data_IF_326383657082
#
_entry.id   IF_326383657082
#
_cell.length_a   1.000
_cell.length_b   1.000
_cell.length_c   1.000
_cell.angle_alpha   90.00
_cell.angle_beta   90.00
_cell.angle_gamma   90.00
#
_symmetry.space_group_name_H-M   'P 1'
#
loop_
_entity.id
_entity.type
_entity.pdbx_description
1 polymer ?
#
# COMPACT_ATOMS: atom_id res chain seq x y z
N UNK A 1 1.91 44.16 54.98
CA UNK A 1 1.51 42.51 54.42
C UNK A 1 0.00 42.23 54.21
N UNK A 2 -0.17 42.33 53.07
CA UNK A 2 -1.77 41.94 52.15
C UNK A 2 -1.67 40.62 51.79
N UNK A 3 -2.51 39.77 52.04
CA UNK A 3 -2.74 38.57 52.31
C UNK A 3 -3.89 38.34 50.84
N UNK A 4 -3.31 38.23 49.41
CA UNK A 4 -4.21 37.85 48.61
C UNK A 4 -4.32 36.07 48.34
N UNK A 5 -5.90 35.76 49.09
CA UNK A 5 -6.54 34.61 48.34
C UNK A 5 -7.02 34.66 47.21
N UNK A 6 -6.19 33.57 46.44
CA UNK A 6 -6.83 33.48 44.93
C UNK A 6 -7.60 31.92 45.24
N UNK A 7 -8.70 31.69 45.36
CA UNK A 7 -9.70 30.94 45.09
C UNK A 7 -9.90 30.27 43.76
N UNK A 8 -9.29 29.40 43.41
CA UNK A 8 -9.70 28.64 42.22
C UNK A 8 -10.89 27.68 42.21
N UNK A 9 -11.79 27.82 41.56
CA UNK A 9 -12.72 27.52 40.99
C UNK A 9 -12.79 26.32 39.74
N UNK A 10 -12.70 24.89 39.84
CA UNK A 10 -12.45 24.53 39.23
C UNK A 10 -14.25 23.74 38.78
N UNK A 11 -14.69 23.93 37.83
CA UNK A 11 -16.41 24.05 37.17
C UNK A 11 -16.78 22.41 36.28
N UNK A 12 -16.30 21.51 37.28
CA UNK A 12 -16.30 20.39 36.16
C UNK A 12 -18.05 20.00 35.28
N UNK A 13 -17.97 20.24 33.67
CA UNK A 13 -18.80 19.48 33.07
C UNK A 13 -18.57 18.31 32.52
N UNK A 14 -19.79 17.62 33.66
CA UNK A 14 -19.70 16.39 32.97
C UNK A 14 -20.75 16.28 31.38
N UNK A 15 -20.70 16.49 30.51
CA UNK A 15 -21.41 15.83 29.03
C UNK A 15 -21.28 14.68 28.98
N UNK A 16 -22.26 13.75 29.63
CA UNK A 16 -22.69 12.22 29.02
C UNK A 16 -23.35 12.29 27.64
N UNK A 17 -22.24 12.56 26.99
CA UNK A 17 -23.28 12.02 25.50
C UNK A 17 -22.80 10.75 25.18
N UNK A 18 -23.02 9.24 24.79
CA UNK A 18 -22.70 7.92 23.79
C UNK A 18 -22.95 8.59 22.58
N UNK A 19 -21.57 8.25 21.55
CA UNK A 19 -21.99 8.57 20.41
C UNK A 19 -23.01 7.44 19.58
N UNK A 20 -23.87 7.46 19.04
CA UNK A 20 -24.73 6.55 18.36
C UNK A 20 -23.93 6.45 16.91
N UNK A 21 -23.52 5.83 16.49
CA UNK A 21 -22.81 5.04 14.86
C UNK A 21 -24.18 4.82 14.08
N UNK A 22 -24.34 5.98 13.62
CA UNK A 22 -24.81 5.43 12.09
C UNK A 22 -24.10 4.51 10.85
N UNK A 23 -24.46 4.02 10.89
CA UNK A 23 -23.40 3.30 9.34
C UNK A 23 -24.32 3.25 8.37
N UNK A 24 -24.05 4.57 7.62
CA UNK A 24 -24.44 5.09 5.95
C UNK A 24 -23.62 4.13 5.25
N UNK A 25 -24.30 2.97 4.93
CA UNK A 25 -23.38 2.56 3.65
C UNK A 25 -22.71 3.11 2.34
N UNK A 26 -21.94 3.66 2.42
CA UNK A 26 -21.49 4.54 1.06
C UNK A 26 -20.56 3.37 0.59
N UNK A 27 -21.27 2.93 -1.04
CA UNK A 27 -20.68 2.33 -1.98
C UNK A 27 -19.33 3.04 -2.58
N UNK A 28 -18.27 2.24 -2.32
CA UNK A 28 -17.01 2.83 -2.94
C UNK A 28 -17.07 3.11 -4.34
N UNK A 29 -16.85 4.47 -4.94
CA UNK A 29 -16.82 5.02 -6.18
C UNK A 29 -15.87 3.24 -7.18
N UNK A 30 -16.15 3.17 -8.33
CA UNK A 30 -15.62 2.29 -8.98
C UNK A 30 -15.11 2.94 -9.74
N UNK A 31 -13.83 3.57 -10.07
CA UNK A 31 -12.73 4.03 -10.75
C UNK A 31 -12.58 3.24 -12.21
N UNK A 32 -13.83 2.77 -13.32
CA UNK A 32 -13.76 2.43 -14.50
C UNK A 32 -12.80 3.36 -15.54
N UNK A 33 -11.56 2.67 -15.99
CA UNK A 33 -10.30 3.06 -16.66
C UNK A 33 -10.74 3.66 -17.92
N UNK A 34 -10.59 4.92 -18.40
CA UNK A 34 -11.26 5.69 -20.01
C UNK A 34 -10.90 5.03 -20.75
N UNK A 35 -11.85 4.39 -22.11
CA UNK A 35 -10.98 3.79 -22.90
C UNK A 35 -10.54 4.58 -24.53
N UNK A 36 -9.20 4.52 -24.33
CA UNK A 36 -8.92 5.26 -25.39
C UNK A 36 -9.00 4.55 -26.92
N UNK A 37 -9.54 5.00 -27.89
CA UNK A 37 -9.64 4.59 -29.12
C UNK A 37 -8.70 5.11 -30.02
N UNK A 38 -8.17 4.29 -30.68
CA UNK A 38 -6.92 5.37 -31.67
C UNK A 38 -7.25 4.37 -32.91
N UNK A 39 -7.35 5.30 -33.84
CA UNK A 39 -7.32 4.89 -35.20
C UNK A 39 -6.01 5.48 -35.71
N UNK A 40 -6.23 3.89 -36.75
CA UNK A 40 -4.81 3.78 -37.39
C UNK A 40 -4.57 5.05 -38.79
N UNK A 41 -3.61 5.94 -38.04
CA UNK A 41 -3.27 7.65 -39.08
C UNK A 41 -3.61 8.39 -38.18
N UNK A 42 -2.42 8.89 -37.69
CA UNK A 42 -2.02 9.72 -36.37
C UNK A 42 -2.33 11.21 -36.56
N UNK A 43 -3.73 11.44 -36.27
CA UNK A 43 -3.59 13.21 -35.76
C UNK A 43 -4.60 13.65 -34.38
N UNK A 44 -5.62 12.97 -34.28
CA UNK A 44 -6.32 13.51 -33.56
C UNK A 44 -6.68 12.01 -32.37
N UNK A 45 -6.50 12.53 -31.20
CA UNK A 45 -6.66 11.82 -29.36
C UNK A 45 -8.34 11.86 -28.82
N UNK A 46 -9.61 11.49 -29.05
CA UNK A 46 -10.68 12.16 -28.97
C UNK A 46 -11.11 11.11 -27.05
N UNK A 47 -10.76 11.86 -26.33
CA UNK A 47 -11.21 11.47 -25.10
C UNK A 47 -12.63 11.51 -24.56
N UNK A 48 -13.41 10.71 -24.72
CA UNK A 48 -15.12 10.76 -24.16
C UNK A 48 -15.57 9.85 -22.74
N UNK A 49 -15.25 10.79 -21.97
CA UNK A 49 -16.36 10.46 -20.61
C UNK A 49 -17.26 10.16 -20.78
N UNK A 50 -18.32 8.71 -20.59
CA UNK A 50 -19.73 8.58 -20.31
C UNK A 50 -20.07 9.24 -19.18
N UNK A 51 -20.55 10.35 -18.60
CA UNK A 51 -21.36 10.95 -17.93
C UNK A 51 -22.83 9.78 -17.72
N UNK A 52 -23.20 8.94 -17.59
CA UNK A 52 -24.68 8.57 -17.47
C UNK A 52 -24.97 9.34 -16.30
N UNK A 53 -25.65 10.64 -17.29
CA UNK A 53 -26.92 11.15 -16.38
C UNK A 53 -28.14 10.86 -17.08
N UNK A 54 -29.05 10.21 -15.94
CA UNK A 54 -30.67 9.97 -16.43
C UNK A 54 -31.58 11.28 -16.45
N UNK A 55 -31.40 11.63 -18.18
CA UNK A 55 -32.65 12.75 -18.19
C UNK A 55 -32.83 12.17 -19.24
N UNK A 56 -34.04 12.17 -19.67
CA UNK A 56 -35.15 11.85 -21.32
C UNK A 56 -34.74 13.29 -22.53
N UNK A 57 -35.79 12.52 -23.25
CA UNK A 57 -36.28 13.64 -24.72
C UNK A 57 -34.73 13.79 -25.55
N UNK A 58 -34.66 13.54 -27.42
CA UNK A 58 -36.39 12.74 -27.49
C UNK A 58 -35.35 13.37 -28.96
N UNK A 59 -36.03 12.51 -30.04
CA UNK A 59 -36.22 12.72 -31.29
C UNK A 59 -35.34 13.48 -32.69
N UNK A 60 -35.88 12.92 -33.72
CA UNK A 60 -35.02 13.17 -35.00
C UNK A 60 -34.08 12.13 -35.83
N UNK A 61 -34.74 10.93 -36.31
CA UNK A 61 -35.11 11.27 -37.93
C UNK A 61 -34.57 11.88 -38.95
N UNK A 62 -34.04 11.34 -40.24
CA UNK A 62 -33.42 11.94 -41.74
C UNK A 62 -32.73 10.72 -42.17
N UNK A 63 -33.31 10.23 -43.30
CA UNK A 63 -32.77 9.00 -43.93
C UNK A 63 -31.89 9.62 -45.48
N UNK A 64 -31.56 8.38 -45.81
CA UNK A 64 -31.15 8.15 -47.83
C UNK A 64 -29.73 8.43 -48.14
N UNK A 65 -29.10 8.02 -49.28
CA UNK A 65 -29.30 7.52 -49.86
C UNK A 65 -27.98 7.36 -50.85
N UNK A 66 -26.88 5.82 -51.41
CA UNK A 66 -27.98 5.23 -52.11
C UNK A 66 -26.88 4.73 -53.40
N UNK A 67 -26.03 3.12 -53.30
CA UNK A 67 -25.27 3.00 -53.97
C UNK A 67 -25.76 2.47 -55.78
N UNK A 68 -24.72 2.71 -56.54
CA UNK A 68 -24.84 2.04 -58.01
C UNK A 68 -24.00 1.76 -58.35
N UNK A 69 -24.27 0.18 -58.42
CA UNK A 69 -23.59 -0.66 -59.30
C UNK A 69 -23.85 -0.29 -60.99
N UNK A 70 -22.81 -0.49 -62.12
CA UNK A 70 -23.94 -0.51 -63.35
C UNK A 70 -22.99 -2.25 -63.79
N UNK A 71 -23.88 -3.06 -64.62
CA UNK A 71 -23.37 -3.93 -64.53
C UNK A 71 -23.34 -3.86 -66.60
N UNK A 72 -22.20 -4.15 -67.34
CA UNK A 72 -22.90 -4.82 -68.54
C UNK A 72 -23.51 -6.06 -69.17
N UNK A 73 -24.52 -5.76 -69.79
CA UNK A 73 -24.56 -7.16 -70.48
C UNK A 73 -24.83 -6.75 -72.21
N UNK A 74 -23.95 -7.58 -72.90
CA UNK A 74 -24.45 -7.84 -74.36
C UNK A 74 -24.20 -9.25 -74.34
N UNK A 75 -25.11 -10.07 -75.10
CA UNK A 75 -25.51 -10.64 -75.68
C UNK A 75 -24.56 -11.21 -77.03
N UNK A 76 -24.06 -12.66 -76.93
CA UNK A 76 -23.68 -13.61 -77.98
C UNK A 76 -25.28 -13.52 -79.31
N UNK A 77 -24.31 -13.70 -80.43
CA UNK A 77 -25.46 -14.17 -81.63
C UNK A 77 -23.89 -14.58 -82.35
N UNK A 78 -23.31 -15.63 -83.16
CA UNK A 78 -22.99 -16.03 -84.07
C UNK A 78 -23.46 -15.62 -85.37
N UNK A 79 -22.70 -15.84 -86.40
CA UNK A 79 -23.29 -16.02 -87.81
C UNK A 79 -22.20 -16.03 -88.72
N UNK A 80 -20.94 -17.16 -89.16
CA UNK A 80 -19.83 -17.29 -89.82
C UNK A 80 -20.60 -16.92 -91.56
N UNK A 81 -19.84 -16.52 -91.91
CA UNK A 81 -20.02 -16.00 -93.47
C UNK A 81 -19.12 -14.58 -93.97
N UNK A 82 -18.16 -15.00 -94.93
CA UNK A 82 -17.58 -13.81 -95.70
C UNK A 82 -16.38 -12.97 -94.89
N UNK A 83 -15.44 -13.65 -95.21
CA UNK A 83 -13.77 -13.26 -95.10
C UNK A 83 -13.68 -13.05 -96.52
N UNK A 84 -13.55 -11.88 -96.48
CA UNK A 84 -12.79 -10.76 -97.42
C UNK A 84 -13.16 -9.72 -97.78
N UNK A 85 -14.36 -8.85 -97.26
CA UNK A 85 -14.54 -7.46 -96.83
C UNK A 85 -14.59 -6.75 -95.41
N UNK A 86 -13.66 -7.31 -94.28
CA UNK A 86 -14.37 -6.97 -92.98
C UNK A 86 -12.81 -5.78 -92.53
N UNK A 87 -11.75 -6.32 -93.43
CA UNK A 87 -10.08 -5.69 -93.22
C UNK A 87 -10.40 -4.32 -93.23
N UNK A 88 -10.41 -3.49 -94.14
CA UNK A 88 -10.44 -2.18 -94.25
C UNK A 88 -11.33 -1.55 -93.36
N UNK A 89 -13.00 -1.63 -93.01
CA UNK A 89 -13.80 -1.86 -92.31
C UNK A 89 -13.23 -1.58 -90.99
N UNK A 90 -12.78 -2.83 -90.67
CA UNK A 90 -11.81 -2.75 -89.09
C UNK A 90 -10.85 -1.87 -88.96
N UNK A 91 -9.84 -1.58 -90.09
CA UNK A 91 -8.95 -0.84 -90.14
C UNK A 91 -8.99 0.72 -90.70
N UNK A 92 -10.12 1.41 -90.63
CA UNK A 92 -11.08 2.48 -90.41
C UNK A 92 -12.06 2.66 -89.37
N UNK A 93 -12.10 1.67 -88.37
CA UNK A 93 -12.84 1.88 -86.92
C UNK A 93 -11.59 1.82 -86.25
N UNK A 94 -10.30 1.18 -86.19
CA UNK A 94 -9.06 1.10 -85.77
C UNK A 94 -8.97 2.89 -86.02
N UNK A 95 -8.57 3.26 -87.34
CA UNK A 95 -7.94 4.79 -87.12
C UNK A 95 -9.33 6.06 -86.70
N UNK A 96 -10.62 5.55 -86.70
CA UNK A 96 -11.61 6.52 -85.96
C UNK A 96 -11.45 6.33 -84.48
N UNK A 97 -11.21 5.25 -83.85
CA UNK A 97 -11.11 4.88 -82.47
C UNK A 97 -9.37 5.38 -82.27
N UNK A 98 -8.64 5.40 -83.15
CA UNK A 98 -6.74 6.45 -82.93
C UNK A 98 -7.56 7.96 -82.89
N UNK A 99 -7.88 8.31 -83.72
CA UNK A 99 -8.46 9.91 -83.80
C UNK A 99 -9.08 10.16 -82.38
N UNK A 100 -10.08 9.61 -82.66
CA UNK A 100 -10.64 9.85 -81.06
C UNK A 100 -10.09 10.09 -79.84
N UNK A 101 -8.72 8.77 -79.44
CA UNK A 101 -7.94 8.39 -78.85
C UNK A 101 -6.54 10.06 -78.96
N UNK A 102 -6.32 10.41 -79.96
CA UNK A 102 -5.75 11.49 -80.01
C UNK A 102 -6.19 12.72 -79.35
N UNK A 103 -7.41 13.24 -79.87
CA UNK A 103 -8.53 14.33 -79.37
C UNK A 103 -9.20 13.75 -78.61
N UNK A 104 -8.96 12.81 -77.46
CA UNK A 104 -9.06 12.79 -75.90
C UNK A 104 -7.25 13.28 -75.14
N UNK A 105 -6.50 12.93 -75.71
CA UNK A 105 -5.29 13.34 -75.57
C UNK A 105 -4.78 14.80 -75.75
N UNK A 106 -5.29 15.36 -76.21
CA UNK A 106 -5.12 16.91 -76.89
C UNK A 106 -6.10 17.16 -75.90
N UNK A 107 -7.12 16.75 -75.91
CA UNK A 107 -8.40 17.85 -74.67
C UNK A 107 -7.76 17.30 -72.99
N UNK A 108 -7.13 16.19 -72.92
CA UNK A 108 -6.29 16.20 -71.41
C UNK A 108 -5.07 17.05 -71.64
N UNK A 109 -4.43 17.21 -72.59
CA UNK A 109 -3.27 18.06 -72.10
C UNK A 109 -3.14 19.32 -71.98
N UNK A 110 -4.74 20.14 -72.97
CA UNK A 110 -5.21 21.46 -72.76
C UNK A 110 -5.87 21.47 -71.32
N UNK A 111 -6.16 20.40 -71.05
CA UNK A 111 -7.11 20.79 -69.07
C UNK A 111 -5.77 20.78 -68.12
N UNK A 112 -5.27 19.47 -68.29
CA UNK A 112 -3.77 19.56 -67.64
C UNK A 112 -2.85 21.09 -67.37
N UNK A 113 -2.47 21.28 -68.87
CA UNK A 113 -1.82 22.41 -68.94
C UNK A 113 -2.89 24.05 -67.93
N UNK A 114 -4.02 24.12 -68.18
CA UNK A 114 -4.85 24.74 -67.57
C UNK A 114 -5.00 24.93 -65.86
N UNK A 115 -4.78 23.18 -65.25
CA UNK A 115 -4.89 22.86 -64.01
C UNK A 115 -3.20 23.89 -63.48
N UNK A 116 -2.37 23.09 -64.10
CA UNK A 116 -1.03 23.88 -64.12
C UNK A 116 -0.79 25.15 -63.52
N UNK A 117 -1.11 25.81 -64.82
CA UNK A 117 -1.48 27.46 -64.46
C UNK A 117 -1.91 27.73 -63.34
N UNK A 118 -2.85 27.25 -63.18
CA UNK A 118 -4.19 27.56 -61.31
C UNK A 118 -3.32 27.41 -60.39
N UNK A 119 -2.78 25.55 -60.33
CA UNK A 119 -2.10 25.89 -59.29
C UNK A 119 -0.79 26.24 -58.82
N UNK A 120 -0.31 26.96 -60.13
CA UNK A 120 0.82 27.82 -59.92
C UNK A 120 0.21 29.53 -59.64
N UNK A 121 -0.15 29.92 -60.40
CA UNK A 121 -1.20 30.84 -59.47
C UNK A 121 -1.61 30.88 -58.08
N UNK A 122 -2.41 29.67 -57.62
CA UNK A 122 -2.64 29.42 -55.87
C UNK A 122 -1.36 29.75 -55.21
N UNK A 123 -0.28 28.76 -55.57
CA UNK A 123 1.00 29.61 -55.17
C UNK A 123 1.65 30.21 -54.73
N UNK A 124 1.52 31.43 -55.89
CA UNK A 124 1.73 32.64 -55.86
C UNK A 124 0.98 33.25 -54.74
N UNK A 125 -0.40 33.52 -54.92
CA UNK A 125 -1.38 33.94 -54.18
C UNK A 125 -1.36 33.73 -52.68
N UNK A 126 -0.71 32.09 -53.01
CA UNK A 126 -0.95 32.02 -51.28
C UNK A 126 1.00 31.60 -50.90
N UNK A 127 1.33 33.38 -50.56
CA UNK A 127 2.83 33.78 -50.32
C UNK A 127 2.77 32.91 -49.00
N UNK A 128 4.44 32.99 -48.63
CA UNK A 128 4.71 32.31 -47.25
C UNK A 128 4.02 33.02 -46.15
N UNK A 129 3.64 31.91 -45.31
CA UNK A 129 2.25 32.57 -44.29
C UNK A 129 3.55 33.09 -43.18
N UNK A 130 3.92 34.35 -43.41
CA UNK A 130 4.32 34.92 -42.31
C UNK A 130 3.14 35.29 -41.10
N UNK A 131 2.87 34.64 -40.36
CA UNK A 131 2.53 34.89 -38.97
C UNK A 131 3.29 35.37 -38.23
N UNK A 132 3.30 36.55 -38.03
CA UNK A 132 4.49 36.88 -36.54
C UNK A 132 3.79 36.96 -35.35
N UNK A 133 4.57 35.15 -34.78
CA UNK A 133 4.29 35.00 -33.21
C UNK A 133 4.91 35.42 -32.54
N UNK A 134 5.74 36.10 -32.41
CA UNK A 134 7.04 37.25 -31.81
C UNK A 134 5.99 37.58 -30.37
N UNK A 135 4.63 38.33 -30.14
CA UNK A 135 4.26 38.99 -29.37
C UNK A 135 3.59 37.98 -28.71
N UNK A 136 3.30 36.42 -29.01
CA UNK A 136 2.84 35.51 -27.78
C UNK A 136 4.01 34.97 -27.14
N UNK A 137 5.43 35.40 -27.96
CA UNK A 137 6.67 34.48 -26.81
C UNK A 137 7.27 34.89 -26.00
N UNK A 138 6.88 36.42 -25.74
CA UNK A 138 7.06 37.08 -24.29
C UNK A 138 6.03 36.41 -23.55
N UNK A 139 4.58 35.94 -23.70
CA UNK A 139 3.59 35.66 -22.75
C UNK A 139 3.64 34.63 -22.37
N UNK A 140 4.47 33.81 -23.65
CA UNK A 140 4.69 32.46 -23.29
C UNK A 140 5.93 31.84 -22.29
N UNK A 141 6.95 33.11 -22.26
CA UNK A 141 8.13 32.87 -21.62
C UNK A 141 7.83 33.29 -20.11
N UNK A 142 6.45 34.65 -20.02
CA UNK A 142 6.38 34.74 -18.52
C UNK A 142 5.39 33.64 -17.96
N UNK A 143 4.63 33.30 -18.65
CA UNK A 143 3.66 31.87 -18.09
C UNK A 143 4.55 30.87 -17.84
N UNK A 144 5.39 30.71 -18.47
CA UNK A 144 6.43 29.44 -18.12
C UNK A 144 7.53 29.76 -17.22
N UNK A 145 7.60 30.79 -16.74
CA UNK A 145 8.32 31.12 -15.25
C UNK A 145 7.39 31.25 -14.51
N UNK A 146 6.33 31.73 -14.28
CA UNK A 146 5.58 31.51 -13.49
C UNK A 146 4.92 29.76 -13.10
N UNK A 147 4.60 28.61 -14.17
CA UNK A 147 4.86 27.51 -14.06
C UNK A 147 6.22 27.02 -12.53
N UNK A 148 7.40 27.27 -13.49
CA UNK A 148 8.63 26.63 -12.78
C UNK A 148 8.37 27.14 -11.10
N UNK A 149 8.15 28.80 -11.16
CA UNK A 149 8.13 29.46 -9.78
C UNK A 149 7.13 28.09 -8.90
N UNK A 150 5.92 28.02 -9.48
CA UNK A 150 5.33 27.48 -8.46
C UNK A 150 5.25 25.99 -8.46
N UNK A 151 6.18 25.59 -9.59
CA UNK A 151 6.48 23.90 -9.28
C UNK A 151 8.08 24.37 -8.44
N UNK A 152 8.56 25.05 -8.22
CA UNK A 152 9.39 25.34 -6.86
C UNK A 152 8.81 25.06 -5.68
N UNK A 153 7.84 26.46 -5.78
CA UNK A 153 7.40 26.55 -4.84
C UNK A 153 6.47 25.43 -3.57
N UNK A 154 5.98 24.32 -4.69
CA UNK A 154 4.89 23.04 -4.65
C UNK A 154 6.18 22.47 -4.03
N UNK A 155 7.42 22.13 -4.51
CA UNK A 155 8.43 21.41 -3.63
C UNK A 155 9.09 21.96 -2.92
N UNK A 156 8.99 23.23 -2.30
CA UNK A 156 9.45 23.90 -0.95
C UNK A 156 8.17 23.61 0.13
N UNK A 157 7.02 23.60 -0.37
CA UNK A 157 5.85 23.30 0.83
C UNK A 157 5.80 21.49 0.69
N UNK A 158 5.88 20.94 -0.17
CA UNK A 158 6.25 19.55 0.34
C UNK A 158 7.56 19.01 0.97
N UNK A 159 8.51 19.60 1.39
CA UNK A 159 9.47 19.84 2.39
C UNK A 159 9.41 20.02 3.82
N UNK A 160 8.25 21.16 3.61
CA UNK A 160 7.66 21.69 5.05
C UNK A 160 6.54 20.64 5.46
N UNK A 161 5.97 20.54 4.77
CA UNK A 161 5.02 19.23 5.06
C UNK A 161 5.77 17.99 5.94
N UNK A 162 6.86 17.64 4.82
CA UNK A 162 7.52 16.44 5.37
C UNK A 162 8.21 16.45 6.90
N UNK A 163 8.92 17.38 6.57
CA UNK A 163 9.85 17.87 8.15
C UNK A 163 9.12 18.33 9.19
N UNK A 164 7.65 19.03 9.19
CA UNK A 164 6.36 18.79 10.12
C UNK A 164 6.17 17.57 10.41
N UNK A 165 5.98 16.47 9.39
CA UNK A 165 5.12 15.29 9.91
C UNK A 165 6.59 14.80 10.45
N UNK A 166 7.32 14.45 10.11
CA UNK A 166 8.82 13.95 10.83
C UNK A 166 8.41 14.66 12.53
N UNK A 167 8.94 16.02 12.47
CA UNK A 167 8.73 16.38 13.82
C UNK A 167 7.52 16.19 14.73
N UNK A 168 6.27 16.18 14.10
CA UNK A 168 4.79 15.59 15.15
C UNK A 168 5.59 13.94 15.33
N UNK A 169 5.92 12.85 14.49
CA UNK A 169 6.30 11.51 14.75
C UNK A 169 7.41 11.76 15.82
N UNK A 170 8.73 12.57 15.88
CA UNK A 170 9.43 13.01 16.72
C UNK A 170 9.00 12.62 17.97
N UNK A 171 7.94 14.39 18.59
CA UNK A 171 7.17 14.15 19.20
C UNK A 171 6.22 12.97 19.90
N UNK A 172 5.60 12.33 19.34
CA UNK A 172 4.72 11.28 19.02
C UNK A 172 5.59 9.99 19.51
N UNK A 173 6.50 9.75 19.32
CA UNK A 173 7.30 8.90 19.99
C UNK A 173 7.73 9.58 21.39
N UNK A 174 8.50 10.74 21.51
CA UNK A 174 8.79 11.12 22.66
C UNK A 174 7.80 10.94 24.09
N UNK A 175 6.80 11.55 23.66
CA UNK A 175 5.43 11.56 24.41
C UNK A 175 5.16 10.03 24.61
N UNK A 176 4.71 8.90 23.71
CA UNK A 176 4.64 7.34 24.01
C UNK A 176 5.97 7.15 24.79
N UNK A 177 7.34 7.25 24.58
CA UNK A 177 8.35 6.38 25.75
C UNK A 177 7.98 7.23 27.07
N UNK A 178 7.61 8.24 27.48
CA UNK A 178 7.79 9.49 28.50
C UNK A 178 6.08 9.00 29.24
N UNK A 179 5.38 8.20 28.61
CA UNK A 179 3.98 8.12 29.10
C UNK A 179 4.34 6.75 29.99
N UNK A 180 5.10 5.57 28.93
CA UNK A 180 5.25 4.24 29.73
C UNK A 180 6.10 4.57 30.69
N UNK A 181 7.00 5.67 31.01
CA UNK A 181 8.00 6.04 32.10
C UNK A 181 7.24 6.52 33.64
N UNK A 182 6.22 7.24 32.83
CA UNK A 182 4.93 7.77 33.74
C UNK A 182 4.38 6.78 34.73
N UNK A 183 3.83 5.61 33.15
CA UNK A 183 3.08 4.71 33.86
C UNK A 183 3.78 3.38 34.83
N UNK A 184 5.28 2.71 34.12
CA UNK A 184 5.95 2.57 35.70
C UNK A 184 6.45 3.19 36.71
N UNK A 185 6.36 4.16 36.88
CA UNK A 185 6.70 5.17 38.14
C UNK A 185 5.34 5.32 38.97
N UNK A 186 3.89 5.34 38.53
CA UNK A 186 2.69 5.23 38.77
C UNK A 186 2.45 3.87 39.44
N UNK A 187 2.71 2.64 38.78
CA UNK A 187 2.75 1.64 39.61
C UNK A 187 3.74 1.44 40.69
N UNK A 188 5.11 1.95 40.56
CA UNK A 188 6.08 1.68 41.29
C UNK A 188 5.71 3.03 42.98
N UNK A 189 4.87 3.89 42.60
CA UNK A 189 4.09 4.57 43.90
C UNK A 189 3.29 4.12 44.52
N UNK A 190 2.54 3.11 43.80
CA UNK A 190 1.01 2.62 44.27
C UNK A 190 1.79 1.03 44.89
N UNK A 191 2.89 0.53 44.55
CA UNK A 191 3.26 -0.68 45.16
C UNK A 191 4.06 -0.50 46.38
N UNK A 192 4.19 1.23 46.29
CA UNK A 192 5.12 1.18 47.56
C UNK A 192 3.92 1.99 48.65
N UNK A 193 3.27 2.43 48.40
CA UNK A 193 2.09 2.56 49.52
C UNK A 193 1.35 1.51 49.70
N UNK A 194 1.31 0.38 49.01
CA UNK A 194 0.59 -0.89 49.34
C UNK A 194 1.99 -1.52 50.57
N UNK A 195 3.03 -1.20 50.14
CA UNK A 195 4.22 -1.47 51.34
C UNK A 195 4.06 -0.82 52.34
N UNK A 196 3.87 0.76 52.79
CA UNK A 196 3.73 1.37 54.01
C UNK A 196 2.28 0.32 54.55
N UNK A 197 1.36 0.23 53.80
CA UNK A 197 0.20 -0.18 54.36
C UNK A 197 0.06 -1.53 54.99
N UNK A 198 0.95 -2.16 54.47
CA UNK A 198 1.36 -3.62 54.99
C UNK A 198 2.49 -3.30 55.91
N UNK A 199 3.40 -2.47 56.36
CA UNK A 199 4.00 -2.57 56.64
C UNK A 199 3.54 -1.99 58.13
N UNK A 200 2.77 -0.95 57.95
CA UNK A 200 1.90 -0.22 58.97
C UNK A 200 1.08 -1.22 59.61
N UNK A 201 0.12 -2.33 59.03
CA UNK A 201 -0.41 -3.46 59.95
C UNK A 201 0.76 -4.30 60.14
N UNK A 202 1.54 -4.64 59.92
CA UNK A 202 2.89 -5.60 61.04
C UNK A 202 3.26 -4.67 61.81
N UNK A 203 3.11 -3.66 62.17
CA UNK A 203 3.58 -2.46 63.54
C UNK A 203 2.66 -2.84 64.23
N UNK A 204 1.20 -2.16 63.68
CA UNK A 204 -0.26 -2.69 64.48
C UNK A 204 -0.39 -4.34 65.42
N UNK A 205 0.18 -4.88 64.43
CA UNK A 205 -0.35 -6.08 65.06
C UNK A 205 1.29 -6.22 66.60
N UNK A 206 2.37 -5.99 66.19
CA UNK A 206 3.52 -6.06 66.69
C UNK A 206 3.22 -5.86 68.28
N UNK A 207 2.63 -4.16 67.83
CA UNK A 207 2.27 -3.60 68.71
C UNK A 207 1.33 -4.12 69.49
N UNK A 208 -0.19 -4.70 69.09
CA UNK A 208 -0.92 -5.48 69.69
C UNK A 208 -0.48 -6.64 70.63
N UNK A 209 0.70 -6.90 70.00
CA UNK A 209 1.51 -8.11 70.86
C UNK A 209 1.97 -8.26 72.08
N UNK A 210 3.20 -6.95 71.76
CA UNK A 210 3.59 -6.17 72.74
C UNK A 210 2.74 -5.67 74.53
N UNK A 211 1.28 -5.23 73.65
CA UNK A 211 0.66 -4.71 74.92
C UNK A 211 -0.22 -5.94 75.61
N UNK A 212 -0.55 -7.27 74.66
CA UNK A 212 -1.12 -8.50 75.04
C UNK A 212 0.54 -9.14 75.82
N UNK A 213 1.17 -9.34 75.56
CA UNK A 213 2.85 -9.83 76.94
C UNK A 213 2.73 -8.96 77.98
N UNK A 214 2.34 -7.21 78.02
CA UNK A 214 2.58 -6.49 79.39
C UNK A 214 1.15 -6.87 79.89
N UNK A 215 -0.18 -6.99 79.44
CA UNK A 215 -1.20 -7.39 80.08
C UNK A 215 -1.03 -8.89 81.31
N UNK A 216 -0.28 -9.71 80.12
CA UNK A 216 -0.21 -11.20 80.88
C UNK A 216 0.99 -10.72 82.10
N UNK A 217 1.58 -10.21 81.86
CA UNK A 217 3.17 -9.68 82.91
C UNK A 217 2.33 -8.97 83.62
N UNK A 218 1.34 -8.21 83.88
CA UNK A 218 0.73 -7.11 84.89
C UNK A 218 0.10 -8.90 85.56
N UNK A 219 -0.37 -9.53 85.02
CA UNK A 219 -1.80 -10.70 85.34
C UNK A 219 -0.69 -11.89 86.32
N UNK A 220 0.31 -12.28 86.33
CA UNK A 220 1.10 -12.19 86.40
C UNK A 220 1.93 -12.17 87.92
N UNK A 221 2.24 -10.75 87.81
CA UNK A 221 2.95 -10.29 88.98
C UNK A 221 1.46 -9.83 89.86
N UNK A 222 0.91 -9.62 89.45
CA UNK A 222 -0.81 -9.77 90.60
C UNK A 222 -1.00 -10.86 91.21
N UNK A 223 -0.91 -12.19 90.52
CA UNK A 223 -1.46 -13.23 90.63
C UNK A 223 0.10 -13.92 91.75
N UNK A 224 1.36 -13.74 91.49
CA UNK A 224 2.59 -13.46 92.28
C UNK A 224 1.93 -13.18 93.76
N UNK A 225 1.56 -11.92 93.50
CA UNK A 225 1.21 -10.55 95.17
C UNK A 225 0.58 -11.41 95.59
N UNK A 226 -0.49 -11.92 95.11
CA UNK A 226 -1.72 -12.91 95.51
C UNK A 226 -1.46 -14.26 96.25
N UNK A 227 -0.31 -14.30 95.70
CA UNK A 227 -0.24 -16.13 96.13
C UNK A 227 0.68 -16.06 97.33
N UNK A 228 1.59 -14.73 97.38
CA UNK A 228 2.72 -14.64 98.08
C UNK A 228 1.98 -13.98 99.76
N UNK A 229 0.83 -13.10 99.12
CA UNK A 229 0.13 -12.67 100.49
C UNK A 229 -0.64 -14.10 100.97
N UNK A 230 -1.26 -14.65 100.32
CA UNK A 230 -2.17 -16.11 100.93
C UNK A 230 -1.07 -16.82 101.49
N UNK A 231 0.19 -17.12 100.95
CA UNK A 231 1.11 -17.42 101.81
C UNK A 231 1.80 -17.09 103.13
N UNK A 232 1.58 -15.69 103.39
CA UNK A 232 1.85 -14.89 104.04
C UNK A 232 1.03 -14.99 105.32
N UNK A 233 -0.68 -14.99 105.34
CA UNK A 233 -1.66 -15.06 105.99
C UNK A 233 -2.16 -16.56 106.22
N UNK A 234 -1.32 -17.68 105.39
CA UNK A 234 -1.32 -18.97 105.72
C UNK A 234 -0.05 -19.02 106.87
N UNK A 235 1.33 -18.14 107.13
CA UNK A 235 2.22 -18.31 107.94
C UNK A 235 1.83 -17.38 109.10
N UNK A 236 0.82 -16.56 108.84
CA UNK A 236 0.25 -15.71 110.19
C UNK A 236 -0.71 -16.87 110.66
N UNK A 237 -1.25 -17.52 110.77
CA UNK A 237 -2.54 -18.09 110.68
C UNK A 237 -1.58 -19.46 111.40
N UNK A 238 -0.44 -19.91 110.46
CA UNK A 238 0.14 -20.82 111.19
C UNK A 238 1.42 -20.59 112.23
N UNK A 239 1.16 -19.45 112.71
CA UNK A 239 1.82 -19.06 114.56
C UNK A 239 0.99 -19.98 114.99
N UNK A 240 1.98 -21.51 115.02
CA UNK A 240 0.97 -22.33 115.92
C UNK A 240 1.66 -22.21 116.84
N UNK A 241 1.22 -21.66 118.29
CA UNK A 241 0.99 -21.92 119.78
C UNK A 241 -0.25 -23.12 119.05
N UNK A 242 -0.12 -24.28 120.04
CA UNK A 242 -0.85 -25.97 120.27
C UNK A 242 -1.53 -25.22 121.30
N UNK A 243 -2.35 -24.85 121.13
CA UNK A 243 -3.77 -25.24 122.64
C UNK A 243 -4.94 -25.65 121.57
N UNK A 244 -5.03 -27.05 122.07
CA UNK A 244 -6.22 -27.86 121.67
C UNK A 244 -7.35 -27.64 122.10
N UNK A 245 -7.93 -26.90 121.33
CA UNK A 245 -9.98 -25.94 121.74
C UNK A 245 -10.23 -27.24 120.82
N UNK A 246 -10.86 -28.15 120.88
CA UNK A 246 -12.00 -28.89 120.57
C UNK A 246 -13.44 -28.35 120.28
N UNK A 247 -13.77 -27.82 118.99
CA UNK A 247 -15.42 -27.04 119.01
C UNK A 247 -16.28 -28.13 118.77
N UNK A 248 -17.23 -28.25 119.96
CA UNK A 248 -18.37 -29.00 120.05
C UNK A 248 -18.59 -29.21 118.22
N UNK A 249 -18.48 -30.99 118.35
CA UNK A 249 -19.04 -31.88 117.22
C UNK A 249 -19.71 -30.69 116.39
N UNK A 250 -18.88 -30.71 115.15
CA UNK A 250 -19.86 -29.79 113.39
C UNK A 250 -20.57 -30.98 113.11
N UNK A 251 -21.59 -30.96 112.74
CA UNK A 251 -22.75 -31.73 111.97
C UNK A 251 -22.20 -32.66 110.99
N UNK A 252 -21.10 -33.79 111.45
CA UNK A 252 -20.67 -34.16 109.81
C UNK A 252 -21.49 -34.36 109.08
N UNK A 253 -22.94 -34.40 109.02
CA UNK A 253 -23.95 -34.65 108.14
C UNK A 253 -24.06 -33.36 107.07
N UNK A 254 -23.67 -32.19 107.72
CA UNK A 254 -23.99 -30.96 107.29
C UNK A 254 -22.72 -30.63 106.52
N UNK A 255 -21.54 -30.86 106.56
CA UNK A 255 -20.61 -30.47 106.60
C UNK A 255 -20.71 -31.57 104.83
N UNK A 256 -20.97 -32.80 105.32
CA UNK A 256 -20.63 -33.33 104.04
C UNK A 256 -21.94 -33.47 102.87
N UNK A 257 -22.68 -32.62 103.36
CA UNK A 257 -24.14 -32.31 102.59
C UNK A 257 -23.44 -31.06 101.94
N UNK A 258 -22.47 -30.14 102.62
CA UNK A 258 -21.82 -28.82 101.60
C UNK A 258 -20.52 -29.13 100.83
N UNK A 259 -20.20 -30.26 101.14
CA UNK A 259 -19.15 -31.13 100.17
C UNK A 259 -19.48 -31.55 99.05
N UNK A 260 -20.79 -32.73 99.64
CA UNK A 260 -21.52 -32.62 98.26
C UNK A 260 -22.07 -32.34 97.33
N UNK A 261 -22.67 -30.81 98.04
CA UNK A 261 -23.08 -29.60 96.98
C UNK A 261 -22.28 -28.66 96.12
N UNK A 262 -21.08 -28.15 97.27
CA UNK A 262 -19.90 -28.00 96.20
C UNK A 262 -19.59 -28.83 94.70
N UNK A 263 -19.34 -30.49 95.13
CA UNK A 263 -18.99 -31.34 94.34
C UNK A 263 -20.40 -31.42 93.06
N UNK A 264 -21.52 -31.19 93.41
CA UNK A 264 -22.30 -31.22 92.26
C UNK A 264 -22.39 -29.77 91.93
N UNK A 265 -21.71 -28.79 92.37
CA UNK A 265 -21.79 -27.79 91.42
C UNK A 265 -21.15 -27.63 90.75
N UNK A 266 -20.11 -27.76 91.24
CA UNK A 266 -18.51 -28.45 90.23
C UNK A 266 -18.71 -29.12 89.08
N UNK A 267 -19.38 -30.35 89.17
CA UNK A 267 -19.53 -31.29 88.30
C UNK A 267 -20.50 -30.54 87.16
N UNK A 268 -22.13 -29.84 87.90
CA UNK A 268 -22.40 -29.00 86.45
C UNK A 268 -21.66 -27.76 85.90
N UNK A 269 -21.03 -26.96 86.64
CA UNK A 269 -20.30 -25.91 85.74
C UNK A 269 -19.33 -26.26 84.83
N UNK A 270 -18.46 -27.59 85.10
CA UNK A 270 -17.79 -28.35 84.25
C UNK A 270 -18.80 -28.62 83.11
N UNK A 271 -19.86 -29.21 83.48
CA UNK A 271 -20.81 -30.27 82.08
C UNK A 271 -21.19 -28.62 81.25
N UNK A 272 -21.38 -27.40 82.18
CA UNK A 272 -21.81 -26.36 80.96
C UNK A 272 -20.55 -25.51 80.40
N UNK A 273 -19.50 -25.48 81.33
CA UNK A 273 -18.45 -24.97 80.29
C UNK A 273 -17.82 -26.27 79.17
N UNK A 274 -18.05 -27.49 79.35
CA UNK A 274 -17.81 -28.21 78.44
C UNK A 274 -18.94 -28.15 77.06
N UNK A 275 -19.96 -28.03 77.13
CA UNK A 275 -20.65 -27.72 76.20
C UNK A 275 -20.70 -26.34 75.63
N UNK A 276 -20.34 -25.03 76.36
CA UNK A 276 -19.70 -23.89 75.91
C UNK A 276 -18.82 -24.12 74.94
N UNK A 277 -17.74 -24.94 75.38
CA UNK A 277 -16.62 -25.15 75.15
C UNK A 277 -16.50 -25.84 73.55
N UNK A 278 -17.07 -27.13 73.67
CA UNK A 278 -17.98 -28.22 72.14
C UNK A 278 -19.00 -26.59 71.33
N UNK A 279 -19.81 -26.08 71.17
CA UNK A 279 -20.29 -25.47 70.84
C UNK A 279 -19.31 -24.22 70.18
N UNK A 280 -18.84 -23.15 71.01
CA UNK A 280 -17.70 -22.60 70.20
C UNK A 280 -16.82 -23.01 69.27
N UNK A 281 -16.43 -24.64 69.90
CA UNK A 281 -15.62 -25.27 68.84
C UNK A 281 -16.35 -25.57 68.21
N UNK A 282 -17.51 -26.11 67.52
CA UNK A 282 -18.34 -26.49 66.39
C UNK A 282 -18.71 -25.08 65.86
N UNK A 283 -18.81 -23.79 65.85
CA UNK A 283 -18.95 -22.75 65.34
C UNK A 283 -17.78 -22.13 64.86
N UNK A 284 -16.50 -22.56 65.68
CA UNK A 284 -15.50 -21.97 64.39
C UNK A 284 -15.11 -22.60 63.21
N UNK A 285 -15.49 -24.52 63.77
CA UNK A 285 -14.86 -25.07 62.46
C UNK A 285 -16.27 -24.92 61.19
N UNK A 286 -17.26 -24.37 61.85
CA UNK A 286 -18.22 -24.28 60.90
C UNK A 286 -18.25 -22.78 59.95
N UNK A 287 -17.36 -21.84 61.01
CA UNK A 287 -16.81 -20.71 60.30
C UNK A 287 -15.75 -21.30 59.49
N UNK A 288 -14.84 -21.51 59.84
CA UNK A 288 -13.17 -22.11 58.60
C UNK A 288 -14.54 -22.71 57.44
N UNK A 289 -15.12 -23.55 57.58
CA UNK A 289 -15.85 -24.44 56.46
C UNK A 289 -16.69 -23.45 55.25
N UNK A 290 -17.35 -22.14 55.97
CA UNK A 290 -17.70 -21.57 55.19
C UNK A 290 -16.71 -20.64 54.46
N UNK A 291 -16.04 -19.99 54.90
CA UNK A 291 -14.79 -19.69 54.84
C UNK A 291 -13.85 -19.89 53.33
N UNK A 292 -13.62 -21.23 53.87
CA UNK A 292 -13.03 -22.10 52.58
C UNK A 292 -14.02 -22.61 51.68
N UNK A 293 -15.44 -22.75 51.84
CA UNK A 293 -16.20 -23.10 50.85
C UNK A 293 -16.64 -22.06 49.61
N UNK A 294 -16.75 -20.33 50.33
CA UNK A 294 -16.50 -19.61 49.66
C UNK A 294 -15.13 -19.49 48.61
N UNK A 295 -14.19 -19.08 49.55
CA UNK A 295 -12.80 -18.83 48.97
C UNK A 295 -12.65 -19.90 47.49
N UNK A 296 -13.07 -21.10 47.66
CA UNK A 296 -13.20 -22.43 46.52
C UNK A 296 -13.92 -21.69 45.59
N UNK A 297 -15.23 -21.56 45.85
CA UNK A 297 -16.29 -20.89 44.67
C UNK A 297 -15.32 -19.61 44.16
N UNK A 298 -14.47 -19.09 44.68
CA UNK A 298 -14.23 -17.81 44.29
C UNK A 298 -13.44 -17.98 43.25
N UNK A 299 -11.99 -18.69 43.77
CA UNK A 299 -11.45 -19.55 42.72
C UNK A 299 -11.51 -20.64 41.79
N UNK A 300 -12.79 -21.09 41.86
CA UNK A 300 -13.49 -21.83 40.85
C UNK A 300 -14.38 -20.99 39.76
N UNK A 301 -14.43 -19.59 40.14
CA UNK A 301 -15.18 -18.36 39.27
C UNK A 301 -14.04 -18.22 38.51
N UNK A 302 -13.14 -17.97 38.91
CA UNK A 302 -11.65 -17.16 38.55
C UNK A 302 -10.95 -18.04 37.33
N UNK A 303 -10.78 -19.42 37.91
CA UNK A 303 -10.79 -20.54 36.58
C UNK A 303 -11.65 -20.45 35.82
N UNK A 304 -12.67 -20.29 35.65
CA UNK A 304 -14.15 -20.31 34.35
C UNK A 304 -13.65 -18.94 33.77
N UNK A 305 -13.45 -18.11 34.69
CA UNK A 305 -13.14 -16.62 33.46
C UNK A 305 -11.70 -16.47 32.90
N UNK A 306 -10.70 -17.16 33.73
CA UNK A 306 -9.35 -17.12 32.79
C UNK A 306 -9.75 -18.65 31.65
N UNK A 307 -10.67 -20.01 31.82
CA UNK A 307 -10.62 -20.30 30.84
C UNK A 307 -11.75 -19.61 29.68
N UNK A 308 -12.59 -19.14 29.43
CA UNK A 308 -13.34 -18.28 28.82
C UNK A 308 -12.64 -17.26 28.07
N UNK A 309 -11.22 -16.37 28.61
CA UNK A 309 -10.36 -15.65 28.17
C UNK A 309 -9.42 -16.24 27.19
N UNK A 310 -9.41 -17.45 27.86
CA UNK A 310 -7.89 -18.03 26.98
C UNK A 310 -8.88 -18.68 25.24
N UNK A 311 -9.99 -19.07 25.68
CA UNK A 311 -10.80 -19.44 24.44
C UNK A 311 -11.13 -18.22 23.71
N UNK A 312 -11.19 -16.86 23.88
CA UNK A 312 -11.65 -15.92 23.36
C UNK A 312 -10.79 -15.73 22.83
N UNK A 313 -8.91 -15.27 23.43
CA UNK A 313 -7.94 -15.18 22.86
C UNK A 313 -7.33 -16.13 21.45
N UNK A 314 -7.49 -17.45 21.54
CA UNK A 314 -7.88 -18.83 20.73
C UNK A 314 -8.28 -18.24 19.52
N UNK A 315 -9.74 -17.62 19.99
CA UNK A 315 -10.87 -17.61 18.45
C UNK A 315 -10.08 -16.04 17.63
N UNK A 316 -9.79 -15.14 18.51
CA UNK A 316 -9.38 -14.37 18.17
C UNK A 316 -7.29 -14.37 17.40
N UNK A 317 -7.27 -15.29 17.77
CA UNK A 317 -5.64 -15.84 17.19
C UNK A 317 -6.01 -16.35 15.81
N UNK A 318 -7.32 -17.18 15.90
CA UNK A 318 -7.64 -18.37 14.57
C UNK A 318 -8.09 -17.46 13.76
N UNK A 319 -8.84 -15.89 13.85
CA UNK A 319 -9.25 -15.38 13.14
C UNK A 319 -8.06 -14.47 12.61
N UNK A 320 -7.09 -13.93 13.52
CA UNK A 320 -6.17 -13.11 12.83
C UNK A 320 -5.08 -14.02 11.65
N UNK A 321 -4.85 -15.43 12.13
CA UNK A 321 -4.74 -15.74 11.29
C UNK A 321 -4.87 -16.25 9.62
N UNK A 322 -6.27 -16.56 9.76
CA UNK A 322 -7.42 -16.50 8.84
C UNK A 322 -6.90 -15.24 7.92
N UNK A 323 -7.39 -14.09 8.64
CA UNK A 323 -7.32 -12.47 7.85
C UNK A 323 -6.11 -13.03 7.08
N UNK A 324 -4.75 -13.36 7.99
CA UNK A 324 -3.50 -13.09 7.26
C UNK A 324 -3.24 -13.94 6.35
N UNK A 325 -4.17 -15.10 6.05
CA UNK A 325 -3.95 -15.94 4.92
C UNK A 325 -4.61 -15.16 3.75
N UNK A 326 -5.60 -14.92 4.30
CA UNK A 326 -7.05 -14.15 2.76
C UNK A 326 -6.12 -13.17 2.26
N UNK A 327 -5.16 -12.11 3.58
CA UNK A 327 -4.03 -10.84 2.80
C UNK A 327 -3.01 -11.30 1.81
N UNK A 328 -2.55 -12.83 1.96
CA UNK A 328 -0.89 -13.32 1.56
C UNK A 328 -1.73 -13.74 0.27
N UNK A 329 -2.85 -14.41 0.34
CA UNK A 329 -3.84 -14.76 -1.00
C UNK A 329 -4.45 -13.39 -1.64
N UNK A 330 -4.69 -12.40 -1.17
CA UNK A 330 -4.86 -11.66 -2.32
C UNK A 330 -3.46 -10.89 -2.89
N UNK A 331 -2.56 -10.67 -1.94
CA UNK A 331 -1.15 -10.16 -2.56
C UNK A 331 -0.66 -11.84 -3.84
N UNK A 332 -0.57 -12.70 -3.65
CA UNK A 332 0.08 -13.83 -4.60
C UNK A 332 -0.80 -13.37 -5.78
N UNK A 333 -2.36 -13.46 -5.52
CA UNK A 333 -2.94 -12.96 -7.01
C UNK A 333 -2.88 -11.45 -7.74
N UNK A 334 -2.86 -10.30 -6.73
CA UNK A 334 -2.16 -9.12 -7.53
C UNK A 334 -0.52 -9.13 -7.87
N UNK A 335 0.29 -9.90 -7.63
CA UNK A 335 1.38 -10.20 -7.99
C UNK A 335 1.40 -11.18 -9.09
N UNK A 336 1.02 -12.25 -9.68
CA UNK A 336 0.47 -12.60 -10.57
C UNK A 336 -0.15 -12.13 -11.44
N UNK A 337 -1.52 -11.56 -11.51
CA UNK A 337 -2.17 -10.52 -12.36
C UNK A 337 -0.98 -9.99 -12.88
N UNK A 338 0.36 -8.99 -12.05
CA UNK A 338 1.07 -8.19 -12.75
C UNK A 338 2.02 -8.67 -13.48
N UNK A 339 2.54 -10.02 -12.89
CA UNK A 339 3.47 -10.47 -13.43
C UNK A 339 3.49 -11.34 -15.28
N UNK A 340 2.17 -11.43 -15.30
CA UNK A 340 0.66 -11.69 -16.64
C UNK A 340 0.68 -10.27 -17.19
N UNK A 341 0.77 -9.18 -16.73
CA UNK A 341 0.57 -8.22 -17.74
C UNK A 341 1.93 -7.46 -18.14
N UNK A 342 2.95 -7.70 -17.14
CA UNK A 342 4.34 -7.86 -17.58
C UNK A 342 4.54 -8.50 -18.73
N UNK A 343 5.04 -9.53 -18.57
CA UNK A 343 4.91 -11.21 -19.58
C UNK A 343 4.03 -10.60 -20.91
N UNK A 344 2.77 -10.38 -21.00
CA UNK A 344 2.04 -9.48 -21.82
C UNK A 344 2.77 -8.32 -22.96
N UNK A 345 3.27 -7.35 -21.92
CA UNK A 345 3.91 -6.25 -22.54
C UNK A 345 5.26 -6.91 -22.93
N UNK A 346 5.82 -7.40 -22.35
CA UNK A 346 7.41 -8.37 -23.27
C UNK A 346 6.92 -8.70 -24.45
N UNK A 347 5.76 -9.43 -24.41
CA UNK A 347 5.42 -9.77 -25.66
C UNK A 347 5.42 -8.96 -26.91
N UNK A 348 4.61 -7.85 -26.39
CA UNK A 348 4.14 -6.88 -27.70
C UNK A 348 5.88 -6.07 -27.50
N UNK A 349 6.73 -6.00 -26.64
CA UNK A 349 8.09 -5.06 -27.22
C UNK A 349 8.88 -6.12 -28.05
N UNK A 350 8.63 -7.27 -27.92
CA UNK A 350 9.50 -8.65 -28.89
C UNK A 350 9.07 -8.40 -29.95
N UNK A 351 7.50 -8.32 -30.01
CA UNK A 351 6.78 -8.56 -31.37
C UNK A 351 7.37 -6.77 -32.43
N UNK A 352 7.59 -5.65 -31.02
CA UNK A 352 7.68 -4.78 -32.00
C UNK A 352 9.46 -4.51 -32.64
N UNK A 353 10.49 -5.19 -31.45
CA UNK A 353 11.75 -5.26 -31.85
C UNK A 353 11.92 -5.93 -32.96
N UNK A 354 11.24 -6.86 -33.18
CA UNK A 354 11.13 -8.01 -34.20
C UNK A 354 10.64 -7.31 -35.49
N UNK A 355 9.47 -6.45 -35.60
CA UNK A 355 9.01 -5.78 -36.69
C UNK A 355 10.29 -4.28 -37.18
N UNK A 356 10.50 -3.76 -36.15
CA UNK A 356 11.88 -3.01 -36.17
C UNK A 356 13.65 -3.53 -37.13
N UNK A 357 13.49 -4.41 -36.65
CA UNK A 357 14.65 -4.68 -36.84
C UNK A 357 14.55 -6.09 -38.55
N UNK A 358 13.60 -6.26 -38.49
CA UNK A 358 12.69 -6.49 -40.51
C UNK A 358 12.56 -5.07 -40.90
N UNK A 359 12.21 -4.35 -40.74
CA UNK A 359 11.93 -2.93 -41.43
C UNK A 359 13.75 -2.26 -41.95
N UNK A 360 15.03 -2.30 -40.76
CA UNK A 360 15.63 -2.19 -41.12
C UNK A 360 16.68 -3.25 -42.36
N UNK A 361 16.43 -4.50 -41.84
CA UNK A 361 17.00 -4.91 -43.14
C UNK A 361 16.34 -4.94 -44.39
N UNK A 362 15.05 -4.54 -44.63
CA UNK A 362 14.59 -4.24 -45.82
C UNK A 362 15.08 -3.04 -46.24
N UNK A 363 15.03 -1.88 -45.30
CA UNK A 363 15.93 -0.75 -45.84
C UNK A 363 17.49 -1.07 -46.01
N UNK A 364 18.29 -1.63 -45.75
CA UNK A 364 19.38 -2.51 -46.13
C UNK A 364 19.38 -2.71 -47.32
N UNK A 365 18.80 -3.61 -48.13
CA UNK A 365 17.94 -4.65 -48.98
C UNK A 365 17.93 -3.49 -50.34
N UNK A 366 16.86 -2.92 -49.97
CA UNK A 366 16.65 -1.51 -50.87
C UNK A 366 17.52 -0.84 -51.06
N UNK A 367 18.72 -0.65 -49.99
CA UNK A 367 19.98 0.71 -50.16
C UNK A 367 21.15 -0.26 -51.22
N UNK A 368 20.77 -1.98 -51.31
CA UNK A 368 21.80 -2.33 -51.82
C UNK A 368 20.93 -2.79 -53.28
N UNK A 369 20.08 -2.80 -53.45
CA UNK A 369 19.20 -2.75 -54.96
C UNK A 369 19.71 -1.25 -55.59
N UNK A 370 19.50 -0.13 -55.07
CA UNK A 370 19.68 1.05 -55.23
C UNK A 370 21.12 1.38 -55.56
N UNK A 371 21.84 0.70 -55.54
CA UNK A 371 23.29 0.95 -55.50
C UNK A 371 23.66 0.09 -56.81
N UNK A 372 22.97 -0.94 -57.27
CA UNK A 372 23.30 -1.73 -58.67
C UNK A 372 22.66 -0.87 -58.99
N UNK A 373 21.37 -0.84 -59.13
CA UNK A 373 20.77 0.15 -60.01
C UNK A 373 21.57 1.34 -60.71
N UNK A 374 21.81 2.21 -59.53
CA UNK A 374 22.98 3.13 -59.77
C UNK A 374 23.94 2.97 -60.92
N UNK A 375 24.84 1.97 -59.95
CA UNK A 375 25.99 1.18 -60.70
C UNK A 375 25.49 0.95 -62.11
N UNK A 376 24.47 0.41 -62.18
CA UNK A 376 24.50 0.04 -64.06
C UNK A 376 23.40 1.43 -65.01
N UNK A 377 22.87 2.30 -64.60
CA UNK A 377 22.62 3.48 -64.28
C UNK A 377 23.86 3.91 -65.25
N UNK A 378 24.80 4.43 -64.38
CA UNK A 378 26.05 4.58 -64.94
C UNK A 378 26.91 4.19 -65.79
N UNK A 379 27.01 2.67 -65.89
CA UNK A 379 27.50 2.41 -67.01
C UNK A 379 26.91 2.71 -68.44
N UNK A 380 25.52 2.44 -68.43
CA UNK A 380 24.61 2.79 -69.42
C UNK A 380 24.71 3.96 -69.79
N UNK A 381 24.95 5.55 -68.77
CA UNK A 381 25.38 6.86 -69.36
C UNK A 381 26.56 6.65 -69.42
N UNK A 382 27.68 5.73 -69.58
CA UNK A 382 29.04 5.53 -70.31
C UNK A 382 28.57 5.22 -71.84
N UNK A 383 28.20 4.42 -72.20
CA UNK A 383 27.95 3.59 -72.71
C UNK A 383 27.01 4.67 -74.13
N UNK A 384 26.33 5.17 -73.67
CA UNK A 384 25.68 6.21 -74.32
C UNK A 384 26.58 7.46 -74.83
N UNK A 385 27.34 7.89 -73.53
CA UNK A 385 28.59 8.73 -73.87
C UNK A 385 29.51 8.67 -75.42
N UNK A 386 29.88 7.29 -74.87
CA UNK A 386 30.41 6.88 -76.29
C UNK A 386 29.89 6.53 -77.29
N UNK A 387 28.63 6.43 -77.52
CA UNK A 387 28.11 5.85 -78.84
C UNK A 387 27.43 7.26 -79.52
N UNK A 388 27.20 8.52 -78.34
CA UNK A 388 27.44 10.24 -78.57
C UNK A 388 28.39 10.53 -79.60
N UNK A 389 29.67 10.05 -79.16
CA UNK A 389 30.83 10.34 -79.54
C UNK A 389 31.20 10.01 -80.85
N UNK A 390 30.77 8.90 -80.86
CA UNK A 390 30.86 7.66 -82.07
C UNK A 390 30.15 8.04 -83.77
N UNK A 391 28.92 8.66 -83.29
CA UNK A 391 27.49 9.46 -83.93
C UNK A 391 27.94 11.23 -84.13
N UNK A 392 28.75 11.48 -83.71
CA UNK A 392 29.27 13.44 -83.50
C UNK A 392 30.39 13.40 -84.65
N UNK A 393 31.26 11.89 -84.60
CA UNK A 393 32.62 11.95 -86.17
C UNK A 393 33.76 12.14 -85.37
N UNK A 394 33.62 11.88 -83.90
CA UNK A 394 35.01 12.00 -83.15
C UNK A 394 35.67 11.05 -83.42
N UNK A 395 37.02 11.54 -83.29
CA UNK A 395 38.48 10.80 -84.29
C UNK A 395 38.55 9.64 -83.24
N UNK A 396 38.28 7.98 -83.62
CA UNK A 396 38.42 6.96 -82.32
C UNK A 396 40.26 6.65 -82.73
N UNK A 397 41.07 7.41 -82.11
CA UNK A 397 42.64 7.20 -81.88
C UNK A 397 42.51 5.97 -80.96
N UNK A 398 43.37 4.56 -81.53
CA UNK A 398 43.38 3.58 -81.13
C UNK A 398 44.13 3.26 -79.55
N UNK A 399 44.88 4.74 -78.87
CA UNK A 399 44.86 4.58 -77.70
C UNK A 399 43.98 4.74 -76.70
N UNK A 400 42.53 4.92 -77.27
CA UNK A 400 41.54 4.67 -75.63
C UNK A 400 41.41 3.36 -75.46
N UNK A 401 41.53 2.39 -76.37
CA UNK A 401 41.47 1.11 -76.28
C UNK A 401 42.74 0.35 -74.66
N UNK A 402 43.85 1.17 -74.89
CA UNK A 402 44.61 0.59 -73.87
C UNK A 402 44.72 0.84 -72.37
N UNK A 403 43.62 2.00 -72.14
CA UNK A 403 43.56 2.81 -70.81
C UNK A 403 43.04 1.92 -69.92
N UNK A 404 42.08 0.90 -70.17
CA UNK A 404 41.32 -0.08 -69.31
C UNK A 404 42.24 -0.58 -68.39
N UNK A 405 43.05 -1.20 -68.71
CA UNK A 405 43.84 -1.93 -67.14
C UNK A 405 44.68 -0.94 -66.39
N UNK A 406 43.50 -0.47 -66.20
CA UNK A 406 43.92 0.24 -64.73
C UNK A 406 44.27 -0.35 -63.39
N UNK A 407 45.41 -0.44 -62.83
CA UNK A 407 46.28 -0.92 -62.70
C UNK A 407 45.41 -0.96 -60.64
N UNK A 408 45.00 -1.76 -60.16
CA UNK A 408 44.33 -1.95 -59.01
C UNK A 408 45.39 -1.76 -57.46
N UNK A 409 45.92 0.08 -57.16
CA UNK A 409 46.60 -0.32 -56.08
C UNK A 409 45.58 -1.00 -54.65
N UNK A 410 46.00 -2.30 -54.20
CA UNK A 410 45.20 -2.43 -53.28
C UNK A 410 46.11 -1.63 -51.87
N UNK A 411 45.23 -0.83 -51.13
CA UNK A 411 45.51 -0.35 -50.20
C UNK A 411 44.85 -1.09 -48.73
N UNK A 412 45.60 -1.95 -47.61
CA UNK A 412 45.53 -2.22 -46.52
C UNK A 412 45.51 -1.22 -45.54
N UNK A 413 43.91 -0.81 -45.27
CA UNK A 413 43.88 -0.69 -43.60
C UNK A 413 43.28 -1.04 -42.73
N UNK A 414 44.26 -1.27 -41.50
CA UNK A 414 44.19 -1.68 -40.32
C UNK A 414 43.71 -0.57 -39.17
N UNK A 415 42.43 -0.72 -38.77
CA UNK A 415 41.80 0.04 -37.81
C UNK A 415 41.74 -0.73 -36.36
N UNK A 416 42.83 -0.41 -35.66
CA UNK A 416 43.05 -0.97 -34.53
C UNK A 416 41.86 -0.21 -33.29
N UNK A 417 40.77 -0.75 -32.57
CA UNK A 417 40.50 -0.14 -31.34
C UNK A 417 40.39 -0.12 -30.31
N UNK A 418 40.27 0.23 -29.31
CA UNK A 418 40.45 -0.17 -27.91
C UNK A 418 39.03 0.12 -27.16
N UNK A 419 38.84 -0.88 -26.70
CA UNK A 419 36.51 -0.88 -25.69
C UNK A 419 37.31 -1.00 -24.34
N UNK A 420 37.22 -0.27 -23.33
CA UNK A 420 36.97 -0.60 -22.21
C UNK A 420 35.26 -0.20 -21.58
N UNK A 421 35.14 -1.55 -20.86
CA UNK A 421 33.50 -1.61 -20.80
C UNK A 421 32.49 -1.20 -21.81
N UNK A 422 32.31 -1.79 -22.99
CA UNK A 422 31.90 -1.40 -23.88
C UNK A 422 31.36 -0.47 -24.77
N UNK A 423 32.72 0.40 -24.36
CA UNK A 423 32.77 2.05 -25.06
C UNK A 423 33.89 2.38 -25.32
N UNK A 424 33.99 3.09 -26.73
CA UNK A 424 35.28 2.96 -27.80
C UNK A 424 36.14 4.20 -26.98
N UNK A 425 37.04 3.46 -27.12
CA UNK A 425 37.80 4.94 -26.07
C UNK A 425 39.04 5.71 -26.53
N UNK A 426 39.40 4.68 -27.37
CA UNK A 426 40.21 5.28 -28.55
C UNK A 426 40.27 4.86 -29.93
N UNK A 427 40.41 5.35 -31.04
CA UNK A 427 40.60 4.73 -32.63
C UNK A 427 41.83 5.19 -33.48
N UNK A 428 42.26 4.28 -33.56
CA UNK A 428 44.11 4.60 -34.24
C UNK A 428 43.89 3.97 -35.89
N UNK A 429 43.61 4.59 -36.67
CA UNK A 429 43.89 4.09 -38.55
C UNK A 429 45.60 3.81 -39.28
N UNK A 430 45.17 3.43 -39.33
CA UNK A 430 46.90 2.70 -40.46
C UNK A 430 46.95 2.42 -41.33
N UNK A 431 47.17 3.28 -42.31
CA UNK A 431 47.10 2.76 -44.15
C UNK A 431 48.72 2.63 -44.05
N UNK A 432 48.38 0.81 -44.96
CA UNK A 432 49.59 0.58 -45.68
C UNK A 432 49.60 0.39 -47.07
N UNK A 433 50.15 1.12 -48.15
CA UNK A 433 50.39 0.47 -48.94
C UNK A 433 50.75 -0.61 -49.98
N UNK A 434 50.45 -1.11 -50.28
CA UNK A 434 50.98 -2.44 -50.88
C UNK A 434 51.60 -2.05 -51.72
#
# INVERSE_FOLDING_TARGET
MKTSKQTYSMRSSTSSRSPAISITRTSVPVYKTPSIHGGAGGERISISSSVYSGLGAGMGVGPRAGGFSSSIQVSSSGKSGDIMGNEKFAMQNLNDRLASYLETVRNLEQANHKLEIKIREALEKSGPDFRDYSKYQAILEDLRRKVFDATIDNARLVLNIDNARLAADDFRVKYESELAIRQSVEADIVGLRKLIDDTNMGRMNLESEIEALKEELIHLKKNHENEVMELRNQIAQSGVHVDVDAPKGQDLAQIMAEIRAKYEKMALKNQEELKVWHESQITEVQTKVTQNTEALKGAQTEVNDLRRQMQTLEIELESQRSLKASLEGTLSDTKMRYNMEIESLNTIILGLEAELTQLRSNIQQQSQEYEVLLNMKMKLEAEIATYRRLLDGGDFKLQDALDEQKTVKTKVMTVTQTLVDGKVVSSSTKTKDL
#
